data_IF_163392276544
#
_entry.id   IF_163392276544
#
_cell.length_a   1.000
_cell.length_b   1.000
_cell.length_c   1.000
_cell.angle_alpha   90.00
_cell.angle_beta   90.00
_cell.angle_gamma   90.00
#
_symmetry.space_group_name_H-M   'P 1'
#
loop_
_entity.id
_entity.type
_entity.pdbx_description
1 polymer ?
#
# COMPACT_ATOMS: atom_id res chain seq x y z
N UNK A 1 -11.49 -17.60 -17.26
CA UNK A 1 -11.54 -17.95 -16.13
C UNK A 1 -9.58 -17.96 -16.53
N UNK A 2 -8.62 -17.91 -17.22
CA UNK A 2 -7.48 -18.01 -17.54
C UNK A 2 -7.31 -16.00 -18.11
N UNK A 3 -8.06 -15.73 -18.92
CA UNK A 3 -8.35 -14.28 -19.69
C UNK A 3 -8.81 -13.43 -18.37
N UNK A 4 -9.52 -13.56 -17.21
CA UNK A 4 -9.91 -12.67 -16.42
C UNK A 4 -9.13 -12.58 -15.28
N UNK A 5 -8.15 -13.81 -14.94
CA UNK A 5 -6.63 -13.41 -14.23
C UNK A 5 -5.52 -12.47 -14.57
N UNK A 6 -5.57 -12.54 -16.14
CA UNK A 6 -4.40 -11.90 -16.62
C UNK A 6 -4.98 -10.31 -16.82
N UNK A 7 -6.33 -10.16 -17.03
CA UNK A 7 -6.65 -8.72 -17.04
C UNK A 7 -6.35 -8.19 -15.82
N UNK A 8 -6.49 -9.02 -14.20
CA UNK A 8 -7.02 -8.31 -13.02
C UNK A 8 -5.21 -8.12 -12.69
N UNK A 9 -4.25 -8.69 -13.35
CA UNK A 9 -2.88 -8.77 -13.19
C UNK A 9 -2.55 -7.73 -13.38
N UNK A 10 -2.83 -7.64 -14.86
CA UNK A 10 -2.03 -6.26 -15.60
C UNK A 10 -2.63 -5.18 -15.24
N UNK A 11 -3.96 -4.99 -14.98
CA UNK A 11 -4.44 -3.52 -14.64
C UNK A 11 -4.22 -3.22 -12.80
N UNK A 12 -3.68 -4.23 -12.25
CA UNK A 12 -2.91 -3.78 -10.92
C UNK A 12 -1.52 -3.55 -10.89
N UNK A 13 -0.75 -3.51 -12.18
CA UNK A 13 0.56 -2.86 -12.36
C UNK A 13 0.04 -1.82 -13.58
N UNK A 14 -1.22 -1.09 -13.65
CA UNK A 14 -1.68 -0.11 -14.30
C UNK A 14 -1.09 -0.16 -16.18
N UNK A 15 -1.25 -1.49 -16.27
CA UNK A 15 -1.10 -2.12 -17.80
C UNK A 15 -2.52 -2.49 -18.79
N UNK A 16 -2.72 -1.83 -19.69
CA UNK A 16 -3.61 -2.67 -20.41
C UNK A 16 -3.60 -3.81 -21.20
N UNK A 17 -5.03 -4.23 -20.87
CA UNK A 17 -4.77 -5.77 -21.43
C UNK A 17 -4.97 -5.74 -23.10
N UNK A 18 -4.44 -4.88 -24.04
CA UNK A 18 -3.90 -5.04 -25.00
C UNK A 18 -2.17 -4.56 -25.33
N UNK A 19 -1.91 -4.47 -24.11
CA UNK A 19 0.05 -4.34 -24.17
C UNK A 19 0.65 -6.23 -24.36
N UNK A 20 0.88 -6.27 -25.66
CA UNK A 20 1.54 -7.61 -25.98
C UNK A 20 2.83 -7.45 -26.08
N UNK A 21 3.64 -8.72 -25.14
CA UNK A 21 5.07 -8.12 -24.86
C UNK A 21 5.83 -8.12 -25.91
N UNK A 22 5.72 -8.33 -27.21
CA UNK A 22 6.31 -7.63 -28.75
C UNK A 22 5.44 -6.44 -29.13
N UNK A 23 4.69 -5.45 -28.41
CA UNK A 23 4.44 -4.05 -29.21
C UNK A 23 5.49 -3.62 -28.55
N UNK A 24 6.19 -2.47 -29.94
CA UNK A 24 7.07 -1.61 -30.25
C UNK A 24 6.96 -0.51 -29.21
N UNK A 25 8.48 0.27 -29.17
CA UNK A 25 8.53 1.04 -28.02
C UNK A 25 7.55 2.13 -27.65
N UNK A 26 7.49 2.69 -28.99
CA UNK A 26 6.78 4.19 -29.33
C UNK A 26 5.06 4.03 -28.97
N UNK A 27 4.25 2.81 -28.50
CA UNK A 27 3.18 2.59 -28.47
C UNK A 27 3.11 1.85 -26.89
N UNK A 28 4.11 1.31 -26.40
CA UNK A 28 4.48 1.11 -25.23
C UNK A 28 4.37 2.04 -24.00
N UNK A 29 5.73 2.68 -24.49
CA UNK A 29 6.66 4.05 -23.70
C UNK A 29 5.18 5.30 -22.99
N UNK A 30 4.40 5.68 -24.03
CA UNK A 30 3.66 6.80 -23.36
C UNK A 30 2.56 5.53 -22.28
N UNK A 31 1.87 4.67 -22.34
CA UNK A 31 0.95 4.29 -21.75
C UNK A 31 1.34 4.54 -20.45
N UNK A 32 2.61 3.15 -20.09
CA UNK A 32 3.48 3.48 -18.89
C UNK A 32 3.85 4.97 -18.71
N UNK A 33 4.01 5.46 -19.21
CA UNK A 33 4.48 6.96 -18.62
C UNK A 33 3.87 7.62 -18.41
N UNK A 34 2.41 7.90 -18.29
CA UNK A 34 1.10 8.41 -17.65
C UNK A 34 1.01 7.52 -16.48
N UNK A 35 1.04 6.75 -16.26
CA UNK A 35 0.80 5.74 -15.14
C UNK A 35 2.33 6.28 -13.83
N UNK A 36 3.22 6.22 -14.85
CA UNK A 36 4.28 6.24 -13.88
C UNK A 36 4.74 8.43 -13.54
N UNK A 37 3.75 8.47 -14.45
CA UNK A 37 3.55 10.46 -13.99
C UNK A 37 3.24 10.42 -13.02
N UNK A 38 1.05 9.58 -12.58
CA UNK A 38 -0.02 9.57 -11.63
C UNK A 38 1.28 8.94 -10.39
N UNK A 39 2.12 8.04 -10.55
CA UNK A 39 2.86 7.42 -9.49
C UNK A 39 3.98 9.03 -8.64
N UNK A 40 4.56 10.05 -9.30
CA UNK A 40 5.38 10.48 -9.46
C UNK A 40 4.75 11.97 -9.02
N UNK A 41 3.28 12.00 -8.98
CA UNK A 41 2.62 13.50 -8.43
C UNK A 41 2.21 12.55 -6.93
N UNK A 42 1.52 11.22 -6.69
CA UNK A 42 1.52 10.59 -5.75
C UNK A 42 2.96 11.03 -4.54
N UNK A 43 4.18 10.40 -5.64
CA UNK A 43 5.45 10.67 -4.04
C UNK A 43 5.32 11.87 -4.18
N UNK A 44 5.54 12.92 -4.91
CA UNK A 44 5.76 14.22 -4.75
C UNK A 44 4.48 14.80 -3.46
N UNK A 45 3.84 14.27 -3.54
CA UNK A 45 2.97 14.88 -1.87
C UNK A 45 3.40 14.20 -0.95
N UNK A 46 3.53 12.84 -1.19
CA UNK A 46 4.17 11.82 0.07
C UNK A 46 5.04 12.67 0.60
N UNK A 47 6.00 13.10 -0.26
CA UNK A 47 7.58 14.20 -0.06
C UNK A 47 6.90 15.15 0.56
N UNK A 48 6.03 15.93 0.07
CA UNK A 48 5.98 17.22 0.62
C UNK A 48 5.25 17.01 2.31
N UNK A 49 4.71 16.03 2.36
CA UNK A 49 3.82 16.17 3.78
C UNK A 49 5.41 15.11 4.93
N UNK A 50 6.22 14.75 4.31
CA UNK A 50 7.57 14.60 4.93
C UNK A 50 8.35 15.74 5.27
N UNK A 51 7.91 16.55 4.55
CA UNK A 51 8.56 17.68 4.49
C UNK A 51 8.41 19.17 5.79
N UNK A 52 6.95 19.02 5.80
CA UNK A 52 6.40 19.44 7.43
C UNK A 52 6.94 19.06 8.20
N UNK A 53 7.75 17.95 8.57
CA UNK A 53 8.37 17.63 9.45
C UNK A 53 9.60 17.70 9.52
N UNK A 54 10.53 18.32 8.58
CA UNK A 54 11.76 18.76 8.51
C UNK A 54 12.94 18.60 9.62
N UNK A 55 12.14 19.65 10.34
CA UNK A 55 13.10 19.94 11.42
C UNK A 55 13.18 19.14 12.17
N UNK A 56 12.31 18.31 12.59
CA UNK A 56 12.01 17.10 13.33
C UNK A 56 13.16 15.93 12.73
N UNK A 57 12.95 15.72 11.54
CA UNK A 57 13.78 15.05 10.25
C UNK A 57 15.72 15.25 11.23
N UNK A 58 15.89 16.34 10.77
CA UNK A 58 17.14 16.99 10.98
C UNK A 58 17.98 17.00 12.32
N UNK A 59 16.88 16.67 13.51
CA UNK A 59 17.30 16.30 14.45
C UNK A 59 17.77 14.83 15.07
N UNK A 60 16.66 14.06 14.12
CA UNK A 60 16.63 12.70 14.22
C UNK A 60 16.97 11.94 13.16
N UNK A 61 18.47 12.09 12.49
CA UNK A 61 18.70 11.35 11.42
C UNK A 61 18.37 10.30 11.25
N UNK A 62 18.13 9.07 12.55
CA UNK A 62 17.80 7.90 12.42
C UNK A 62 16.65 7.31 11.69
N UNK A 63 15.56 8.43 12.29
CA UNK A 63 13.96 8.25 11.72
C UNK A 63 14.36 8.49 9.60
N UNK A 64 15.56 8.83 9.02
CA UNK A 64 15.22 9.20 8.18
C UNK A 64 15.87 8.03 7.20
N UNK A 65 16.63 7.20 7.70
CA UNK A 65 17.43 6.29 7.98
C UNK A 65 16.44 4.56 7.73
N UNK A 66 15.18 5.17 8.63
CA UNK A 66 14.22 3.78 9.44
C UNK A 66 13.21 3.68 8.46
N UNK A 67 12.61 5.11 7.89
CA UNK A 67 11.42 5.43 6.73
C UNK A 67 11.44 4.55 6.43
N UNK A 68 12.70 3.88 5.03
CA UNK A 68 12.02 3.09 3.97
C UNK A 68 11.69 1.60 4.56
N UNK A 69 12.05 1.39 5.76
CA UNK A 69 11.51 0.20 6.55
C UNK A 69 9.44 0.32 6.80
N UNK A 70 9.21 1.43 6.92
CA UNK A 70 7.69 1.37 7.79
C UNK A 70 6.86 1.71 6.45
N UNK A 71 7.67 2.44 5.24
CA UNK A 71 7.10 2.92 3.58
C UNK A 71 6.82 1.59 3.14
N UNK A 72 8.16 0.79 3.38
CA UNK A 72 7.47 -0.45 2.44
C UNK A 72 6.72 -1.81 3.24
N UNK A 73 6.72 -1.63 4.31
CA UNK A 73 5.93 -2.79 4.99
C UNK A 73 4.75 -2.30 4.76
N UNK A 74 4.20 -1.22 5.03
CA UNK A 74 2.43 -0.56 4.55
C UNK A 74 2.43 -0.75 2.81
N UNK A 75 3.42 -0.52 2.35
CA UNK A 75 3.18 -0.58 0.77
C UNK A 75 2.68 -2.18 0.40
N UNK A 76 3.51 -3.00 1.12
CA UNK A 76 3.33 -4.40 0.57
C UNK A 76 2.14 -4.89 1.38
N UNK A 77 1.65 -4.33 2.46
CA UNK A 77 0.26 -4.49 3.53
C UNK A 77 -0.58 -4.44 2.60
N UNK A 78 -0.84 -3.07 1.98
CA UNK A 78 -1.57 -2.48 1.62
C UNK A 78 -2.01 -3.31 0.19
N UNK A 79 -0.93 -3.60 -0.45
CA UNK A 79 -1.13 -4.41 -1.95
C UNK A 79 -1.81 -5.77 -1.43
N UNK A 80 -1.35 -6.39 -0.91
CA UNK A 80 -2.00 -7.44 0.09
C UNK A 80 -3.08 -7.48 0.00
N UNK A 81 -4.18 -6.52 1.04
CA UNK A 81 -4.98 -6.16 1.28
C UNK A 81 -5.71 -5.88 0.00
N UNK A 82 -5.34 -4.97 -0.94
CA UNK A 82 -5.99 -4.80 -2.27
C UNK A 82 -6.21 -5.67 -3.07
N UNK A 83 -5.44 -6.38 -3.20
CA UNK A 83 -5.59 -7.44 -4.28
C UNK A 83 -6.78 -8.71 -3.72
N UNK A 84 -6.57 -8.83 -2.65
CA UNK A 84 -7.50 -9.64 -2.08
C UNK A 84 -9.15 -9.09 -2.37
N UNK A 85 -9.24 -8.00 -1.98
CA UNK A 85 -10.36 -7.09 -2.20
C UNK A 85 -11.46 -6.93 -3.56
N UNK A 86 -9.80 -6.89 -4.17
CA UNK A 86 -10.62 -6.61 -5.98
C UNK A 86 -10.79 -8.19 -6.10
N UNK A 87 -10.14 -8.81 -6.03
CA UNK A 87 -10.76 -10.37 -6.21
C UNK A 87 -12.16 -10.79 -5.81
N UNK A 88 -12.11 -10.22 -4.87
CA UNK A 88 -13.37 -10.64 -4.61
C UNK A 88 -15.05 -10.10 -4.69
N UNK A 89 -14.04 -8.58 -4.92
CA UNK A 89 -15.15 -7.73 -5.81
C UNK A 89 -15.33 -8.35 -7.15
N UNK A 90 -14.17 -8.76 -8.36
CA UNK A 90 -14.40 -9.47 -9.48
C UNK A 90 -15.31 -10.91 -9.37
N UNK A 91 -15.03 -11.85 -8.49
CA UNK A 91 -15.49 -12.46 -8.10
C UNK A 91 -17.26 -12.28 -7.93
N UNK A 92 -17.77 -11.34 -7.66
CA UNK A 92 -18.95 -11.22 -6.82
C UNK A 92 -19.22 -11.58 -4.91
N UNK A 93 -18.24 -11.80 -4.83
CA UNK A 93 -18.25 -12.36 -3.22
C UNK A 93 -18.53 -11.10 -2.48
N UNK A 94 -18.17 -9.68 -3.17
CA UNK A 94 -17.97 -8.42 -1.98
C UNK A 94 -19.16 -7.76 -2.06
N UNK A 95 -20.49 -8.38 -1.35
CA UNK A 95 -21.93 -7.17 -1.26
C UNK A 95 -21.72 -6.72 -0.35
N UNK A 96 -23.03 -6.01 -0.34
CA UNK A 96 -23.31 -4.70 0.49
C UNK A 96 -23.46 -5.40 2.35
N UNK A 97 -23.83 -6.78 2.16
CA UNK A 97 -24.63 -7.03 3.31
C UNK A 97 -23.14 -7.66 3.99
N UNK A 98 -22.00 -8.11 3.16
CA UNK A 98 -20.73 -8.18 4.15
C UNK A 98 -19.69 -7.48 4.04
N UNK A 99 -19.28 -6.67 3.34
CA UNK A 99 -18.14 -5.24 3.48
C UNK A 99 -17.68 -5.38 4.92
N UNK A 100 -18.82 -4.94 6.01
CA UNK A 100 -18.81 -4.37 7.02
C UNK A 100 -17.58 -5.54 7.69
N UNK A 101 -18.45 -6.93 7.47
CA UNK A 101 -17.17 -8.15 8.21
C UNK A 101 -16.08 -8.22 7.49
N UNK A 102 -16.07 -8.21 5.88
CA UNK A 102 -14.36 -7.63 5.00
C UNK A 102 -13.82 -6.79 5.90
N UNK A 103 -14.32 -5.52 5.90
CA UNK A 103 -13.61 -4.46 6.85
C UNK A 103 -12.67 -4.87 7.96
N UNK A 104 -13.88 -5.62 9.16
CA UNK A 104 -13.33 -6.23 10.12
C UNK A 104 -12.29 -7.34 10.27
N UNK A 105 -12.21 -8.20 9.35
CA UNK A 105 -11.42 -8.86 8.72
C UNK A 105 -9.94 -8.88 8.23
N UNK A 106 -9.94 -7.64 7.73
CA UNK A 106 -8.83 -6.88 7.22
C UNK A 106 -7.97 -6.35 8.11
N UNK A 107 -8.73 -5.34 8.70
CA UNK A 107 -8.44 -4.79 10.22
C UNK A 107 -7.81 -5.55 11.40
N UNK A 108 -8.37 -6.36 11.97
CA UNK A 108 -8.08 -7.43 11.99
C UNK A 108 -6.55 -8.14 11.65
N UNK A 109 -6.23 -8.46 10.87
CA UNK A 109 -5.42 -9.09 10.13
C UNK A 109 -4.11 -7.67 10.24
N UNK A 110 -4.77 -6.62 10.06
CA UNK A 110 -3.44 -5.10 10.12
C UNK A 110 -3.06 -5.12 11.32
N UNK A 111 -4.07 -5.63 12.27
CA UNK A 111 -4.11 -5.53 13.54
C UNK A 111 -3.00 -6.50 13.92
N UNK A 112 -3.02 -7.32 13.86
CA UNK A 112 -2.11 -8.99 14.49
C UNK A 112 -1.22 -8.42 13.66
N UNK A 113 -1.05 -8.49 12.50
CA UNK A 113 0.68 -7.92 11.70
C UNK A 113 1.62 -6.65 12.47
N UNK A 114 0.29 -5.43 12.62
CA UNK A 114 0.89 -4.77 12.82
C UNK A 114 1.78 -4.86 14.12
N UNK A 115 1.18 -5.63 15.28
CA UNK A 115 1.57 -5.85 16.52
C UNK A 115 2.70 -6.62 16.40
N UNK A 116 3.12 -7.95 15.18
CA UNK A 116 3.75 -8.71 15.47
C UNK A 116 5.31 -8.11 15.05
N UNK A 117 4.91 -6.79 13.81
CA UNK A 117 6.34 -6.98 13.12
C UNK A 117 6.34 -5.45 13.87
N UNK A 118 5.80 -4.84 14.57
CA UNK A 118 5.95 -3.43 15.45
C UNK A 118 6.89 -4.16 16.53
N UNK A 119 6.96 -5.18 17.26
CA UNK A 119 7.66 -6.02 18.23
C UNK A 119 9.44 -6.32 17.65
N UNK A 120 9.19 -7.13 16.12
CA UNK A 120 10.41 -6.82 15.25
C UNK A 120 11.36 -5.59 15.12
N UNK A 121 10.59 -4.64 14.69
CA UNK A 121 11.23 -3.35 13.80
C UNK A 121 12.07 -2.59 15.71
N UNK A 122 10.84 -2.82 17.01
CA UNK A 122 10.99 -2.22 18.13
C UNK A 122 12.51 -2.64 18.51
N UNK A 123 12.35 -4.17 18.22
CA UNK A 123 13.54 -4.54 19.28
C UNK A 123 14.83 -4.86 18.04
N UNK A 124 14.67 -4.83 17.04
CA UNK A 124 15.82 -4.54 15.89
C UNK A 124 15.92 -3.19 16.14
N UNK A 125 15.83 -2.12 15.92
CA UNK A 125 15.86 -0.91 16.29
C UNK A 125 16.62 -0.35 17.28
N UNK A 126 15.96 -0.76 19.00
CA UNK A 126 16.69 -1.14 20.06
C UNK A 126 18.14 -1.48 20.50
N UNK A 127 18.21 -2.30 19.50
CA UNK A 127 19.73 -3.22 19.32
C UNK A 127 20.40 -1.70 18.48
N UNK A 128 20.15 -1.88 17.19
CA UNK A 128 20.85 -1.20 16.00
C UNK A 128 21.04 -0.17 16.88
N UNK A 129 20.44 1.05 17.30
CA UNK A 129 20.61 2.55 17.71
C UNK A 129 21.19 2.93 19.29
N UNK A 130 20.75 1.76 19.82
CA UNK A 130 20.54 1.52 21.62
C UNK A 130 20.23 2.95 22.04
N UNK A 131 18.87 2.64 21.46
CA UNK A 131 18.05 4.26 21.40
C UNK A 131 16.68 3.43 22.12
N UNK A 132 16.18 3.66 23.42
CA UNK A 132 14.64 2.62 23.41
C UNK A 132 13.78 3.52 22.85
N UNK A 133 13.73 4.75 23.09
CA UNK A 133 12.98 5.84 22.82
C UNK A 133 12.59 5.36 20.91
N UNK A 134 13.58 5.77 20.35
CA UNK A 134 13.34 5.55 19.11
C UNK A 134 12.94 3.93 18.35
N UNK A 135 13.09 2.96 19.30
CA UNK A 135 12.41 2.01 18.93
C UNK A 135 11.06 2.14 19.63
N UNK A 136 10.33 2.73 20.76
CA UNK A 136 9.18 2.68 20.61
C UNK A 136 8.31 3.46 19.59
N UNK A 137 8.98 4.72 19.41
CA UNK A 137 8.65 5.70 18.10
C UNK A 137 8.20 5.03 16.62
N UNK A 138 9.30 3.59 16.34
CA UNK A 138 9.15 2.89 15.26
C UNK A 138 8.37 2.12 15.34
N UNK A 139 8.10 1.34 16.79
CA UNK A 139 6.80 0.04 16.84
C UNK A 139 5.71 0.59 16.45
N UNK A 140 5.66 1.78 17.06
CA UNK A 140 4.36 2.62 16.88
C UNK A 140 3.90 3.33 15.83
N UNK A 141 4.89 3.85 15.12
CA UNK A 141 4.77 4.02 13.53
C UNK A 141 4.53 2.57 12.55
N UNK A 142 5.00 1.85 13.13
CA UNK A 142 4.83 0.19 12.26
C UNK A 142 3.10 -0.34 12.69
N UNK A 143 2.82 0.27 13.64
CA UNK A 143 1.20 -0.59 14.07
C UNK A 143 0.73 0.51 13.21
N UNK A 144 0.66 1.55 13.41
CA UNK A 144 0.06 2.76 12.72
C UNK A 144 0.11 2.66 10.88
N UNK A 145 0.70 2.65 10.69
CA UNK A 145 0.96 2.01 9.12
C UNK A 145 0.09 0.84 8.50
N UNK A 146 0.59 -0.32 9.10
CA UNK A 146 -0.32 -1.62 8.80
C UNK A 146 -1.54 -1.42 8.74
N UNK A 147 -2.13 -0.82 9.91
CA UNK A 147 -3.74 -0.54 10.36
C UNK A 147 -4.12 0.69 8.98
N UNK A 148 -3.25 1.69 8.63
CA UNK A 148 -3.49 2.36 7.50
C UNK A 148 -3.68 1.95 6.01
N UNK A 149 -2.60 1.25 6.08
CA UNK A 149 -2.49 0.08 5.13
C UNK A 149 -4.04 -1.10 4.73
N UNK A 150 -4.41 -1.68 5.52
CA UNK A 150 -5.50 -2.53 5.96
C UNK A 150 -6.69 -1.77 5.56
N UNK A 151 -7.15 -0.27 5.82
CA UNK A 151 -8.08 0.56 5.83
C UNK A 151 -7.69 0.86 4.85
N UNK A 152 -6.80 1.10 4.30
CA UNK A 152 -6.92 2.04 2.31
C UNK A 152 -7.00 0.81 1.51
N UNK A 153 -6.44 0.05 1.64
CA UNK A 153 -6.25 -1.53 1.07
C UNK A 153 -7.84 -2.10 0.51
N UNK A 154 -8.51 -1.87 1.98
CA UNK A 154 -9.72 -2.35 1.93
C UNK A 154 -11.03 -1.08 1.09
N UNK A 155 -10.56 0.18 1.98
CA UNK A 155 -11.69 1.00 1.78
C UNK A 155 -11.97 1.60 0.01
N UNK A 156 -10.73 2.17 -0.62
CA UNK A 156 -10.38 2.73 -1.88
C UNK A 156 -11.27 1.23 -2.98
N UNK A 157 -11.16 0.25 -2.61
CA UNK A 157 -11.28 -0.65 -4.05
C UNK A 157 -13.03 -0.61 -4.02
N UNK A 158 -13.55 -0.65 -2.25
CA UNK A 158 -15.34 -0.50 -2.52
C UNK A 158 -15.54 0.73 -2.48
N UNK A 159 -15.40 1.71 -2.61
CA UNK A 159 -15.50 3.17 -3.21
C UNK A 159 -15.57 3.49 -4.37
N UNK A 160 -14.46 3.09 -5.20
CA UNK A 160 -14.39 3.04 -6.60
C UNK A 160 -15.55 2.06 -7.36
N UNK A 161 -15.79 1.34 -6.95
CA UNK A 161 -16.80 0.05 -7.14
C UNK A 161 -18.42 0.88 -6.81
N UNK A 162 -18.48 1.71 -5.70
CA UNK A 162 -19.26 2.43 -5.55
C UNK A 162 -19.76 3.55 -6.43
N UNK A 163 -18.67 4.04 -7.12
CA UNK A 163 -18.58 5.11 -7.82
C UNK A 163 -18.37 4.78 -9.11
N UNK A 164 -19.13 3.48 -9.66
CA UNK A 164 -18.87 3.03 -10.65
C UNK A 164 -17.95 3.31 -11.48
N UNK A 165 -16.38 3.23 -10.99
CA UNK A 165 -15.13 3.17 -11.54
C UNK A 165 -14.80 1.87 -11.11
N UNK A 166 -13.85 1.28 -12.04
CA UNK A 166 -13.07 0.00 -12.17
C UNK A 166 -11.99 0.21 -10.88
N UNK A 167 -12.26 -0.60 -9.86
CA UNK A 167 -11.18 -0.70 -8.52
C UNK A 167 -10.05 -1.53 -8.93
N UNK A 168 -10.10 -1.73 -10.65
CA UNK A 168 -8.56 -2.73 -10.90
C UNK A 168 -7.76 -1.27 -11.38
N UNK A 169 -8.44 -0.56 -12.37
CA UNK A 169 -7.38 0.89 -12.72
C UNK A 169 -7.30 1.77 -12.17
#
# INVERSE_FOLDING_TARGET
IVDDADHSLLALSGLSDTEDTFLSVKKTAPKRSLWLGLNLITAIIASSAIDIFRDTLEQLVALAVLMPIVASMGGVAGSQTLTVVIRGIALGQVEKKNIKWLFSKEFAVGAINGLCFSIVTGLVVAFWFDNPMLAVIMASAMVVNLLAAAIAGTLIPIILKALNADPAV
#
